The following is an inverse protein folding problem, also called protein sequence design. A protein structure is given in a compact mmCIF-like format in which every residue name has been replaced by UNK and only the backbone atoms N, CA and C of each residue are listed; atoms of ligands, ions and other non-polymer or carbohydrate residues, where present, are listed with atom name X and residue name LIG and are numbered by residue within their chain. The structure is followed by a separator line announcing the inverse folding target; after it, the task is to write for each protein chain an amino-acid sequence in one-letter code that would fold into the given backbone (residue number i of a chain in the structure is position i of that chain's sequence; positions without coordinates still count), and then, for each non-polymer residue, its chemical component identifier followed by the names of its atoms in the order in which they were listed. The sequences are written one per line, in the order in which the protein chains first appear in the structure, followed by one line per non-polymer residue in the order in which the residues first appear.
data_IF_966820002545
#
_entry.id   IF_966820002545
#
_cell.length_a   1.000
_cell.length_b   1.000
_cell.length_c   1.000
_cell.angle_alpha   90.00
_cell.angle_beta   90.00
_cell.angle_gamma   90.00
#
_symmetry.space_group_name_H-M   'P 1'
#
loop_
_entity.id
_entity.type
_entity.pdbx_description
1 polymer ?
#
# COMPACT_ATOMS: atom_id res chain seq x y z
N UNK A 1 -62.16 8.78 -53.02
CA UNK A 1 -61.43 8.24 -51.85
C UNK A 1 -62.22 9.35 -50.58
N UNK A 2 -62.84 9.37 -49.66
CA UNK A 2 -62.92 10.39 -48.28
C UNK A 2 -62.40 10.77 -47.69
N UNK A 3 -61.61 11.60 -46.77
CA UNK A 3 -60.97 11.58 -46.20
C UNK A 3 -61.34 11.47 -44.64
N UNK A 4 -61.40 10.25 -43.49
CA UNK A 4 -62.12 10.50 -42.52
C UNK A 4 -61.46 10.73 -41.76
N UNK A 5 -61.40 11.43 -40.57
CA UNK A 5 -60.97 12.27 -39.22
C UNK A 5 -60.20 11.53 -38.09
N UNK A 6 -59.37 11.65 -37.48
CA UNK A 6 -58.82 11.11 -36.22
C UNK A 6 -60.04 10.22 -35.38
N UNK A 7 -59.03 9.72 -33.97
CA UNK A 7 -59.53 9.52 -33.13
C UNK A 7 -58.15 9.89 -32.27
N UNK A 8 -57.66 9.63 -31.06
CA UNK A 8 -57.53 10.26 -30.15
C UNK A 8 -56.55 9.17 -28.84
N UNK A 9 -55.01 9.42 -29.19
CA UNK A 9 -54.25 8.32 -28.94
C UNK A 9 -54.05 8.62 -27.34
N UNK A 10 -54.22 8.13 -26.04
CA UNK A 10 -53.80 8.56 -24.83
C UNK A 10 -52.50 8.99 -24.48
N UNK A 11 -52.59 9.87 -23.92
CA UNK A 11 -51.35 10.12 -22.98
C UNK A 11 -51.21 9.16 -21.78
N UNK A 12 -49.80 8.05 -22.15
CA UNK A 12 -49.73 7.51 -21.23
C UNK A 12 -48.10 7.71 -20.61
N UNK A 13 -48.26 8.51 -19.94
CA UNK A 13 -47.31 9.24 -19.02
C UNK A 13 -46.51 8.00 -18.08
N UNK A 14 -45.51 7.78 -18.96
CA UNK A 14 -44.75 6.70 -18.10
C UNK A 14 -43.15 6.63 -18.58
N UNK A 15 -42.26 7.58 -18.13
CA UNK A 15 -40.78 7.28 -18.64
C UNK A 15 -39.93 6.19 -17.38
N UNK A 16 -40.30 5.31 -18.15
CA UNK A 16 -39.78 3.49 -17.41
C UNK A 16 -38.25 3.94 -18.36
N UNK A 17 -37.42 4.24 -18.44
CA UNK A 17 -36.05 4.46 -18.68
C UNK A 17 -35.13 4.83 -17.88
N UNK A 18 -35.65 5.08 -16.28
CA UNK A 18 -34.42 5.62 -15.75
C UNK A 18 -34.56 5.25 -14.29
N UNK A 19 -34.21 4.13 -13.78
CA UNK A 19 -34.13 2.85 -13.06
C UNK A 19 -33.54 1.45 -13.52
N UNK A 20 -32.68 1.59 -13.35
CA UNK A 20 -32.06 0.49 -13.08
C UNK A 20 -30.35 0.21 -12.87
N UNK A 21 -29.61 1.65 -13.37
CA UNK A 21 -28.03 1.41 -13.57
C UNK A 21 -27.43 1.88 -12.28
N UNK A 22 -28.49 2.65 -11.51
CA UNK A 22 -27.37 3.17 -10.29
C UNK A 22 -28.45 2.22 -8.57
N UNK A 23 -28.85 1.49 -8.96
CA UNK A 23 -28.98 0.09 -7.98
C UNK A 23 -27.70 -0.70 -7.72
N UNK A 24 -27.09 -0.80 -8.56
CA UNK A 24 -26.07 -1.81 -8.73
C UNK A 24 -24.61 -1.37 -8.35
N UNK A 25 -24.66 0.08 -8.04
CA UNK A 25 -23.04 0.90 -7.26
C UNK A 25 -23.82 0.80 -5.59
N UNK A 26 -24.97 0.65 -5.68
CA UNK A 26 -25.45 0.60 -4.23
C UNK A 26 -25.08 -0.20 -3.04
N UNK A 27 -25.67 -0.72 -2.29
CA UNK A 27 -25.60 -1.44 -1.14
C UNK A 27 -25.07 -2.86 -1.09
N UNK A 28 -24.99 -3.41 -2.18
CA UNK A 28 -24.38 -4.88 -2.68
C UNK A 28 -23.12 -4.34 -2.62
N UNK A 29 -22.61 -2.86 -3.45
CA UNK A 29 -20.85 -2.47 -3.58
C UNK A 29 -20.22 -3.43 -2.74
N UNK A 30 -21.23 -1.95 -1.26
CA UNK A 30 -20.58 -1.77 0.06
C UNK A 30 -20.31 -3.49 0.97
N UNK A 31 -21.68 -4.14 0.61
CA UNK A 31 -21.00 -5.89 1.15
C UNK A 31 -20.41 -6.42 0.67
N UNK A 32 -20.02 -6.31 -0.98
CA UNK A 32 -18.85 -7.34 -1.68
C UNK A 32 -17.41 -6.74 -0.91
N UNK A 33 -17.28 -5.21 -0.95
CA UNK A 33 -16.23 -5.02 -1.11
C UNK A 33 -16.35 -5.57 0.69
N UNK A 34 -16.88 -4.75 1.82
CA UNK A 34 -16.62 -5.37 2.87
C UNK A 34 -16.46 -6.74 3.17
N UNK A 35 -17.28 -7.98 2.70
CA UNK A 35 -16.91 -9.31 2.72
C UNK A 35 -15.59 -9.57 2.02
N UNK A 36 -14.80 -9.02 0.56
CA UNK A 36 -13.44 -8.87 0.20
C UNK A 36 -12.07 -8.23 1.37
N UNK A 37 -12.56 -7.48 1.95
CA UNK A 37 -12.09 -6.69 3.05
C UNK A 37 -11.71 -7.77 4.56
N UNK A 38 -12.81 -8.48 4.70
CA UNK A 38 -12.83 -9.56 5.68
C UNK A 38 -11.89 -10.55 5.41
N UNK A 39 -12.02 -11.46 4.42
CA UNK A 39 -10.71 -12.37 3.86
C UNK A 39 -9.76 -11.90 3.67
N UNK A 40 -9.38 -10.58 3.00
CA UNK A 40 -8.00 -10.14 3.25
C UNK A 40 -7.42 -9.91 4.94
N UNK A 41 -8.39 -9.60 5.70
CA UNK A 41 -7.85 -9.06 7.34
C UNK A 41 -7.56 -10.96 7.89
N UNK A 42 -8.50 -12.00 7.57
CA UNK A 42 -8.22 -13.76 7.11
C UNK A 42 -6.92 -14.10 6.86
N UNK A 43 -6.61 -13.82 5.93
CA UNK A 43 -5.37 -13.94 5.01
C UNK A 43 -4.18 -13.34 6.37
N UNK A 44 -3.98 -12.21 6.11
CA UNK A 44 -3.38 -11.26 7.13
C UNK A 44 -2.88 -11.98 8.29
N UNK A 45 -4.24 -12.28 8.89
CA UNK A 45 -4.10 -13.12 10.63
C UNK A 45 -3.27 -14.65 10.23
N UNK A 46 -3.48 -15.16 9.27
CA UNK A 46 -3.47 -16.40 8.73
C UNK A 46 -1.73 -16.33 8.38
N UNK A 47 -1.63 -15.38 7.97
CA UNK A 47 -0.28 -15.12 7.60
C UNK A 47 0.51 -14.84 8.64
N UNK A 48 0.16 -14.01 9.92
CA UNK A 48 0.71 -13.72 11.05
C UNK A 48 0.97 -15.21 12.15
N UNK A 49 0.06 -15.64 12.01
CA UNK A 49 -0.01 -17.25 12.57
C UNK A 49 1.02 -17.59 12.29
N UNK A 50 1.40 -18.39 11.02
CA UNK A 50 2.54 -19.01 10.34
C UNK A 50 3.62 -18.06 10.23
N UNK A 51 4.09 -16.97 10.51
CA UNK A 51 5.31 -16.79 10.85
C UNK A 51 5.90 -16.99 11.75
N UNK A 52 7.07 -17.32 11.94
CA UNK A 52 8.57 -17.97 12.49
C UNK A 52 9.58 -16.59 12.65
N UNK A 53 10.20 -16.25 13.65
CA UNK A 53 9.27 -15.92 14.69
C UNK A 53 8.25 -14.70 14.47
N UNK A 54 7.27 -14.74 15.28
CA UNK A 54 5.83 -14.34 15.46
C UNK A 54 5.88 -12.96 15.51
N UNK A 55 5.83 -12.21 14.99
CA UNK A 55 5.41 -10.62 15.00
C UNK A 55 4.65 -9.88 16.24
N UNK A 56 4.74 -8.94 17.69
CA UNK A 56 3.86 -8.91 18.14
C UNK A 56 2.34 -8.45 17.68
N UNK A 57 1.02 -8.51 18.60
CA UNK A 57 0.05 -7.93 17.94
C UNK A 57 0.16 -6.28 17.62
N UNK A 58 0.90 -5.38 18.56
CA UNK A 58 1.02 -4.20 18.42
C UNK A 58 1.37 -3.85 17.07
N UNK A 59 2.65 -4.29 16.93
CA UNK A 59 3.13 -4.21 15.33
C UNK A 59 2.34 -4.60 14.44
N UNK A 60 1.73 -5.64 14.65
CA UNK A 60 0.86 -6.20 13.38
C UNK A 60 -0.01 -5.38 13.32
N UNK A 61 -1.12 -4.57 14.14
CA UNK A 61 -2.40 -3.53 13.92
C UNK A 61 -1.41 -2.43 13.43
N UNK A 62 -0.79 -2.06 13.14
CA UNK A 62 0.58 -0.80 13.07
C UNK A 62 0.71 -0.83 11.44
N UNK A 63 0.89 -2.45 10.95
CA UNK A 63 0.90 -3.00 9.74
C UNK A 63 -0.35 -2.73 9.08
N UNK A 64 -1.15 -3.60 9.63
CA UNK A 64 -2.76 -3.32 9.11
C UNK A 64 -3.15 -2.10 8.84
N UNK A 65 -2.99 -0.99 9.73
CA UNK A 65 -3.49 0.40 9.75
C UNK A 65 -3.15 1.02 9.00
N UNK A 66 -1.71 1.01 8.54
CA UNK A 66 -0.58 1.59 7.34
C UNK A 66 -1.40 0.68 6.01
N UNK A 67 -1.94 -0.16 5.62
CA UNK A 67 -2.39 -0.83 4.76
C UNK A 67 -3.66 -0.12 4.50
N UNK A 68 -4.60 -0.57 5.41
CA UNK A 68 -6.24 0.35 5.18
C UNK A 68 -5.86 1.61 5.03
N UNK A 69 -5.21 2.50 5.47
CA UNK A 69 -4.98 3.79 5.19
C UNK A 69 -4.49 4.25 3.74
N UNK A 70 -3.74 3.32 2.96
CA UNK A 70 -3.13 3.55 1.63
C UNK A 70 -4.12 2.84 0.87
N UNK A 71 -5.32 1.77 1.68
CA UNK A 71 -6.36 1.36 0.38
C UNK A 71 -7.03 2.71 0.26
N UNK A 72 -7.79 3.44 1.41
CA UNK A 72 -8.58 4.57 1.13
C UNK A 72 -7.86 5.90 0.52
N UNK A 73 -6.51 6.05 0.40
CA UNK A 73 -5.60 6.97 0.08
C UNK A 73 -5.92 6.45 -1.58
N UNK A 74 -5.77 5.67 -1.81
CA UNK A 74 -5.82 4.83 -3.70
C UNK A 74 -7.28 4.93 -4.03
N UNK A 75 -8.17 4.60 -3.07
CA UNK A 75 -9.77 4.98 -3.68
C UNK A 75 -9.73 6.26 -3.99
N UNK A 76 -9.38 7.18 -3.05
CA UNK A 76 -9.63 8.97 -3.39
C UNK A 76 -8.71 9.14 -4.13
N UNK A 77 -7.75 8.68 -4.80
CA UNK A 77 -6.89 8.75 -5.60
C UNK A 77 -7.51 8.27 -7.48
N UNK A 78 -8.08 7.34 -6.72
CA UNK A 78 -9.10 6.57 -8.61
C UNK A 78 -10.18 7.49 -8.51
N UNK A 79 -11.01 7.95 -7.51
CA UNK A 79 -11.92 9.00 -7.58
C UNK A 79 -11.56 10.23 -8.69
N UNK A 80 -10.33 10.98 -7.88
CA UNK A 80 -9.79 11.56 -8.53
C UNK A 80 -9.15 11.89 -9.75
N UNK A 81 -8.45 10.72 -10.38
CA UNK A 81 -8.37 10.52 -12.10
C UNK A 81 -9.53 10.48 -12.92
N UNK A 82 -10.46 9.77 -11.90
CA UNK A 82 -11.90 9.68 -13.14
C UNK A 82 -12.53 11.08 -13.42
N UNK A 83 -12.18 12.37 -12.11
CA UNK A 83 -13.04 13.09 -12.33
C UNK A 83 -11.90 14.28 -13.27
N UNK A 84 -10.53 14.04 -13.26
CA UNK A 84 -9.34 14.58 -13.98
C UNK A 84 -9.51 14.19 -15.37
N UNK A 85 -9.29 12.88 -15.29
CA UNK A 85 -9.83 12.70 -16.73
C UNK A 85 -10.98 12.34 -17.79
N UNK A 86 -12.37 12.52 -17.21
CA UNK A 86 -13.48 12.72 -18.11
C UNK A 86 -13.19 13.76 -18.92
N UNK A 87 -12.66 13.79 -20.16
CA UNK A 87 -12.95 14.95 -21.29
C UNK A 87 -14.34 15.40 -21.36
N UNK A 88 -14.76 16.18 -21.30
CA UNK A 88 -16.43 16.45 -21.47
C UNK A 88 -15.54 16.53 -23.32
N UNK A 89 -16.63 15.95 -24.18
CA UNK A 89 -18.06 16.87 -24.89
C UNK A 89 -18.21 16.24 -25.83
N UNK A 90 -19.70 16.27 -26.61
CA UNK A 90 -19.82 16.81 -26.90
C UNK A 90 -21.39 17.39 -26.57
N UNK A 91 -21.84 19.27 -27.23
CA UNK A 91 -23.06 19.58 -27.40
C UNK A 91 -24.18 18.33 -27.15
N UNK A 92 -24.78 18.50 -26.10
CA UNK A 92 -26.66 18.67 -26.39
C UNK A 92 -27.00 19.90 -25.62
N UNK A 93 -27.57 20.81 -27.73
CA UNK A 93 -28.37 21.56 -27.08
C UNK A 93 -29.87 20.81 -26.64
N UNK A 94 -29.97 20.80 -24.99
CA UNK A 94 -31.41 20.88 -24.51
C UNK A 94 -31.53 22.03 -23.61
N UNK A 95 -32.24 23.23 -23.90
CA UNK A 95 -32.80 24.25 -22.93
C UNK A 95 -32.89 23.32 -21.50
N UNK A 96 -32.06 24.26 -20.54
CA UNK A 96 -32.42 24.28 -19.26
C UNK A 96 -32.19 22.95 -18.25
N UNK A 97 -31.12 23.05 -18.14
CA UNK A 97 -31.00 22.57 -16.41
C UNK A 97 -29.46 23.45 -16.19
N UNK A 98 -29.49 24.32 -15.07
CA UNK A 98 -27.99 25.14 -15.14
C UNK A 98 -27.81 23.98 -13.44
N UNK A 99 -27.03 23.51 -14.20
CA UNK A 99 -26.41 22.88 -12.65
C UNK A 99 -25.70 24.03 -12.13
N UNK A 100 -25.14 24.01 -10.97
CA UNK A 100 -24.07 25.19 -10.74
C UNK A 100 -22.19 24.54 -10.77
N UNK A 101 -21.42 25.11 -11.67
CA UNK A 101 -20.72 24.75 -12.30
C UNK A 101 -19.50 25.22 -11.34
N UNK A 102 -18.86 24.13 -10.78
CA UNK A 102 -17.77 23.97 -9.62
C UNK A 102 -16.05 24.67 -10.73
N UNK A 103 -16.07 26.30 -10.18
CA UNK A 103 -15.05 26.64 -11.50
C UNK A 103 -13.48 26.11 -10.70
N UNK A 104 -13.36 25.35 -10.15
CA UNK A 104 -12.18 24.55 -9.35
C UNK A 104 -11.55 23.95 -9.91
N UNK A 105 -12.25 23.08 -11.02
CA UNK A 105 -11.77 21.91 -11.72
C UNK A 105 -11.64 22.07 -13.47
N UNK A 106 -11.30 23.45 -13.14
CA UNK A 106 -10.87 24.14 -15.07
C UNK A 106 -9.59 23.74 -14.67
N UNK A 107 -8.78 24.85 -13.82
CA UNK A 107 -7.76 25.01 -13.29
C UNK A 107 -6.92 23.88 -12.91
N UNK A 108 -7.54 22.93 -11.93
CA UNK A 108 -6.82 21.42 -11.89
C UNK A 108 -6.60 20.98 -13.27
N UNK A 109 -7.74 20.72 -14.20
CA UNK A 109 -7.45 19.91 -15.03
C UNK A 109 -6.55 20.38 -16.09
N UNK A 110 -6.10 21.60 -16.18
CA UNK A 110 -5.46 22.53 -16.77
C UNK A 110 -3.97 22.25 -16.55
N UNK A 111 -3.85 22.40 -15.48
CA UNK A 111 -2.37 22.13 -14.59
C UNK A 111 -2.03 20.51 -14.74
N UNK A 112 -3.28 19.84 -14.60
CA UNK A 112 -2.60 18.33 -14.94
C UNK A 112 -2.20 17.93 -16.66
N UNK A 113 -3.02 18.32 -17.36
CA UNK A 113 -2.87 18.64 -18.76
C UNK A 113 -1.65 18.90 -18.72
N UNK A 114 -1.49 20.12 -18.53
CA UNK A 114 0.31 20.79 -18.79
C UNK A 114 1.15 20.06 -17.77
N UNK A 115 1.24 19.56 -16.85
CA UNK A 115 1.84 18.38 -15.96
C UNK A 115 2.18 17.02 -17.16
N UNK A 116 1.36 16.85 -17.73
CA UNK A 116 1.39 15.36 -18.27
C UNK A 116 2.21 16.06 -19.75
N UNK A 117 1.88 16.81 -20.45
CA UNK A 117 2.15 17.37 -21.47
C UNK A 117 4.28 17.63 -21.28
N UNK A 118 4.04 18.58 -20.44
CA UNK A 118 5.43 18.99 -20.19
C UNK A 118 6.30 17.55 -19.34
N UNK A 119 6.41 16.78 -19.04
CA UNK A 119 6.67 15.66 -18.48
C UNK A 119 6.91 14.04 -19.60
N UNK A 120 5.69 14.02 -20.54
CA UNK A 120 5.68 13.00 -21.43
C UNK A 120 5.68 13.18 -22.69
N UNK A 121 5.53 14.08 -23.09
CA UNK A 121 5.23 14.36 -24.82
C UNK A 121 4.27 13.25 -25.48
N UNK A 122 3.33 12.71 -24.95
CA UNK A 122 2.48 11.72 -25.25
C UNK A 122 0.85 12.65 -25.14
N UNK A 123 0.26 12.40 -26.62
CA UNK A 123 -0.97 12.46 -27.13
C UNK A 123 -1.90 11.30 -26.65
N UNK A 124 -2.83 11.75 -25.71
CA UNK A 124 -3.58 10.39 -24.89
C UNK A 124 -4.92 10.37 -26.26
N UNK A 125 -4.85 9.59 -26.94
CA UNK A 125 -5.89 9.25 -27.79
C UNK A 125 -6.89 7.75 -27.03
N UNK A 126 -7.58 8.45 -27.02
CA UNK A 126 -8.94 7.33 -26.43
C UNK A 126 -9.11 6.62 -27.67
N UNK A 127 -9.29 5.03 -27.34
CA UNK A 127 -9.50 3.98 -28.56
C UNK A 127 -10.83 4.16 -28.35
N UNK A 128 -12.10 4.68 -29.29
CA UNK A 128 -13.37 4.47 -29.49
C UNK A 128 -13.71 3.43 -30.06
N UNK A 129 -13.77 1.87 -29.62
CA UNK A 129 -14.25 1.06 -30.77
C UNK A 129 -15.58 0.22 -29.90
N UNK A 130 -15.97 -0.12 -31.04
CA UNK A 130 -17.40 -0.48 -30.90
C UNK A 130 -17.65 -2.46 -30.56
N UNK A 131 -17.83 -2.51 -29.08
CA UNK A 131 -18.37 -3.59 -28.60
C UNK A 131 -18.14 -3.34 -26.91
N UNK A 132 -19.01 -2.90 -26.51
CA UNK A 132 -19.55 -2.26 -25.55
C UNK A 132 -19.07 -2.82 -23.74
N UNK A 133 -19.58 -3.93 -23.99
CA UNK A 133 -19.84 -4.71 -22.67
C UNK A 133 -17.63 -5.73 -22.31
N UNK A 134 -17.90 -6.20 -23.84
CA UNK A 134 -16.44 -7.19 -23.11
C UNK A 134 -15.22 -6.07 -23.05
N UNK A 135 -15.27 -5.14 -23.74
CA UNK A 135 -13.78 -4.33 -23.71
C UNK A 135 -14.19 -3.62 -22.47
N UNK A 136 -14.97 -3.71 -21.67
CA UNK A 136 -15.29 -2.63 -20.38
C UNK A 136 -14.76 -3.81 -19.29
N UNK A 137 -15.21 -4.98 -19.16
CA UNK A 137 -14.57 -5.90 -18.87
C UNK A 137 -13.31 -6.26 -18.48
N UNK A 138 -12.13 -6.24 -19.66
CA UNK A 138 -11.38 -6.48 -20.11
C UNK A 138 -10.27 -5.16 -19.76
N UNK A 139 -10.99 -3.93 -19.64
CA UNK A 139 -10.48 -3.19 -19.17
C UNK A 139 -9.80 -2.76 -18.08
N UNK A 140 -11.26 -3.22 -16.86
CA UNK A 140 -11.76 -2.79 -15.75
C UNK A 140 -10.34 -4.33 -15.24
N UNK A 141 -10.20 -5.71 -15.92
CA UNK A 141 -9.74 -6.22 -15.42
C UNK A 141 -8.24 -6.13 -15.19
N UNK A 142 -7.75 -5.30 -16.85
CA UNK A 142 -6.70 -5.13 -17.13
C UNK A 142 -5.53 -3.98 -16.20
N UNK A 143 -6.96 -3.00 -15.58
CA UNK A 143 -5.84 -2.18 -14.26
C UNK A 143 -6.43 -2.97 -12.99
N UNK A 144 -6.78 -3.55 -12.57
CA UNK A 144 -6.60 -4.46 -11.84
C UNK A 144 -5.49 -5.34 -11.27
N UNK A 145 -5.44 -6.26 -12.62
CA UNK A 145 -4.00 -7.29 -12.76
C UNK A 145 -3.13 -5.93 -12.61
N UNK A 146 -3.04 -5.12 -12.80
CA UNK A 146 -1.66 -4.27 -13.49
C UNK A 146 -1.58 -3.65 -12.10
N UNK A 147 -2.21 -3.10 -10.90
CA UNK A 147 -2.35 -2.66 -9.88
C UNK A 147 -1.66 -3.92 -9.07
N UNK A 148 -2.45 -5.22 -9.04
CA UNK A 148 -2.01 -6.31 -8.13
C UNK A 148 -0.60 -6.86 -8.32
N UNK A 149 -0.27 -6.83 -9.47
CA UNK A 149 0.99 -7.56 -9.75
C UNK A 149 2.28 -6.69 -10.22
N UNK A 150 1.96 -5.97 -11.31
CA UNK A 150 3.31 -4.88 -11.80
C UNK A 150 3.14 -3.77 -10.56
N UNK A 151 2.36 -3.69 -10.22
CA UNK A 151 2.03 -2.49 -9.26
C UNK A 151 2.76 -2.59 -8.11
N UNK A 152 2.42 -4.04 -7.44
CA UNK A 152 3.08 -4.28 -5.98
C UNK A 152 4.67 -4.48 -6.34
N UNK A 153 5.37 -4.92 -7.35
CA UNK A 153 6.51 -4.92 -7.69
C UNK A 153 7.66 -3.30 -7.61
N UNK A 154 6.65 -2.49 -8.61
CA UNK A 154 7.17 -1.44 -8.87
C UNK A 154 6.74 -0.58 -7.30
N UNK A 155 6.40 -1.00 -6.59
CA UNK A 155 5.86 -0.49 -5.05
C UNK A 155 7.06 -0.98 -4.25
N UNK A 156 7.43 -1.57 -4.21
CA UNK A 156 8.51 -2.05 -3.47
C UNK A 156 9.70 -1.35 -3.74
N UNK A 157 9.80 -1.60 -5.45
CA UNK A 157 11.23 -0.20 -6.24
C UNK A 157 10.94 1.22 -5.39
N UNK A 158 10.31 1.87 -5.55
CA UNK A 158 9.52 3.12 -5.31
C UNK A 158 9.48 3.18 -3.66
N UNK A 159 9.33 2.33 -2.95
CA UNK A 159 9.72 2.54 -1.37
C UNK A 159 10.72 3.00 -0.56
N UNK A 160 12.23 2.13 -1.33
CA UNK A 160 13.34 2.10 -0.95
C UNK A 160 13.75 3.40 -1.32
N UNK A 161 13.14 4.07 -2.95
CA UNK A 161 13.44 4.96 -3.49
C UNK A 161 13.38 6.39 -2.52
N UNK A 162 12.08 6.33 -2.44
CA UNK A 162 11.35 7.43 -1.16
C UNK A 162 11.66 7.33 -0.11
N UNK A 163 11.80 6.17 0.69
CA UNK A 163 12.80 5.90 1.76
C UNK A 163 13.79 7.23 1.60
N UNK A 164 14.62 6.33 0.64
CA UNK A 164 16.34 7.54 0.35
C UNK A 164 15.93 8.79 0.26
N UNK A 165 15.41 9.11 -0.69
CA UNK A 165 15.20 10.84 -0.66
C UNK A 165 14.78 11.20 0.65
N UNK A 166 13.58 10.09 1.52
CA UNK A 166 13.35 11.35 3.09
C UNK A 166 14.53 11.19 4.03
N UNK A 167 15.13 10.25 3.71
CA UNK A 167 16.54 10.50 4.97
C UNK A 167 17.40 11.37 4.25
N UNK A 168 17.64 11.22 2.94
CA UNK A 168 18.89 12.43 2.59
C UNK A 168 18.26 14.09 2.99
N UNK A 169 17.30 14.02 2.48
CA UNK A 169 16.70 15.67 2.76
C UNK A 169 16.00 16.04 4.20
N UNK A 170 15.14 15.16 5.00
CA UNK A 170 14.60 15.72 5.74
C UNK A 170 15.10 15.04 7.12
N UNK A 171 16.03 14.52 7.37
CA UNK A 171 17.02 13.63 8.06
C UNK A 171 15.82 12.95 9.20
N UNK A 172 15.36 12.31 8.69
CA UNK A 172 14.15 11.38 9.68
C UNK A 172 14.70 10.01 9.97
N UNK A 173 15.13 10.32 11.36
CA UNK A 173 15.50 8.41 11.89
C UNK A 173 14.48 7.38 11.68
N UNK A 174 14.91 6.58 11.54
CA UNK A 174 13.83 5.07 12.06
C UNK A 174 13.15 5.13 10.71
N UNK A 175 13.40 5.17 9.83
CA UNK A 175 12.39 5.31 8.49
C UNK A 175 11.78 3.55 8.59
N UNK A 176 12.95 2.92 8.75
CA UNK A 176 12.35 1.46 8.31
C UNK A 176 11.25 0.88 8.39
N UNK A 177 10.95 0.18 7.03
CA UNK A 177 9.35 -0.42 7.54
C UNK A 177 9.17 -1.30 8.71
N UNK A 178 8.44 -0.91 9.53
CA UNK A 178 7.57 -2.42 10.14
C UNK A 178 8.70 -1.64 11.61
N UNK A 179 10.10 -0.99 12.11
CA UNK A 179 10.28 -0.64 12.91
C UNK A 179 9.80 0.38 13.65
N UNK A 180 8.87 0.45 14.55
CA UNK A 180 8.26 1.50 14.95
C UNK A 180 8.76 1.82 16.46
N UNK A 181 9.95 1.33 16.92
CA UNK A 181 10.36 1.44 18.61
C UNK A 181 11.30 3.13 18.73
N UNK A 182 11.63 3.84 19.66
CA UNK A 182 12.15 4.90 19.57
C UNK A 182 13.60 4.20 20.60
N UNK A 183 14.61 4.81 20.66
CA UNK A 183 16.02 4.13 20.92
C UNK A 183 16.73 5.53 21.12
N UNK A 184 16.75 5.38 22.58
CA UNK A 184 17.44 6.34 23.32
C UNK A 184 19.12 6.25 23.78
N UNK A 185 20.11 6.60 23.52
CA UNK A 185 20.99 6.27 24.34
C UNK A 185 21.72 7.15 25.01
N UNK A 186 21.50 7.58 26.58
CA UNK A 186 22.02 8.43 27.29
C UNK A 186 22.99 7.84 27.92
N UNK A 187 24.66 8.61 27.92
CA UNK A 187 25.94 8.25 28.74
C UNK A 187 25.07 8.48 29.69
N UNK A 188 25.09 7.52 31.08
CA UNK A 188 25.01 7.70 32.31
C UNK A 188 26.15 6.96 33.05
N UNK A 189 27.24 7.81 33.58
CA UNK A 189 28.17 7.28 34.74
C UNK A 189 27.82 6.73 35.79
N UNK A 190 27.60 5.48 35.06
CA UNK A 190 26.88 5.01 36.91
C UNK A 190 27.85 4.55 37.61
N UNK A 191 27.95 6.06 38.71
CA UNK A 191 28.37 6.33 39.84
C UNK A 191 27.59 6.27 41.04
N UNK A 192 26.83 4.40 40.79
CA UNK A 192 26.26 3.49 42.30
C UNK A 192 27.03 2.63 42.55
N UNK A 193 27.70 3.52 43.57
CA UNK A 193 28.26 2.84 44.94
C UNK A 193 27.71 1.20 45.22
N UNK A 194 26.45 1.13 44.76
CA UNK A 194 25.70 0.09 45.54
C UNK A 194 25.81 -1.07 44.72
N UNK A 195 27.20 -1.54 43.55
CA UNK A 195 27.42 -2.79 42.71
C UNK A 195 29.02 -2.81 42.74
N UNK A 196 29.84 -2.59 44.27
CA UNK A 196 31.12 -2.73 44.31
C UNK A 196 31.48 -4.60 44.29
N UNK A 197 30.64 -5.18 44.48
CA UNK A 197 31.28 -6.78 44.39
C UNK A 197 30.24 -7.19 42.86
N UNK A 198 29.65 -6.85 41.74
CA UNK A 198 29.00 -7.67 40.64
C UNK A 198 30.26 -7.64 39.69
N UNK A 199 30.34 -8.99 39.12
CA UNK A 199 31.50 -9.13 37.94
C UNK A 199 31.02 -8.11 36.64
N UNK A 200 31.99 -7.00 36.35
CA UNK A 200 31.72 -5.65 35.87
C UNK A 200 31.78 -6.09 34.19
N UNK A 201 32.03 -7.46 33.49
CA UNK A 201 32.01 -7.24 32.30
C UNK A 201 31.21 -7.12 30.73
N UNK A 202 29.81 -6.81 31.81
CA UNK A 202 29.16 -6.44 30.81
C UNK A 202 27.59 -6.31 31.26
N UNK A 203 27.09 -4.92 32.21
CA UNK A 203 26.22 -4.36 32.48
C UNK A 203 25.51 -3.53 31.60
N UNK A 204 24.27 -4.16 31.01
CA UNK A 204 23.68 -2.69 30.22
C UNK A 204 22.11 -2.75 30.66
N UNK A 205 22.03 -1.64 31.08
CA UNK A 205 20.75 -1.28 31.54
C UNK A 205 20.14 -1.14 30.66
N UNK A 206 19.07 -1.89 30.01
CA UNK A 206 17.88 -1.72 29.37
C UNK A 206 16.58 -0.74 29.67
N UNK A 207 15.84 0.29 30.34
CA UNK A 207 14.69 0.28 30.58
C UNK A 207 15.17 0.47 31.94
N UNK A 208 16.27 0.68 32.74
CA UNK A 208 16.67 0.58 34.20
C UNK A 208 16.31 -0.26 34.52
N UNK A 209 16.58 -1.75 33.95
CA UNK A 209 16.51 -3.10 34.54
C UNK A 209 17.71 -3.54 33.75
N UNK A 210 18.74 -4.02 34.44
CA UNK A 210 19.64 -5.08 34.10
C UNK A 210 19.09 -6.65 33.08
N UNK A 211 20.08 -6.79 32.18
CA UNK A 211 20.11 -7.61 30.91
C UNK A 211 20.73 -8.40 31.18
N UNK A 212 20.95 -9.98 31.41
CA UNK A 212 21.22 -11.12 31.46
C UNK A 212 21.67 -11.68 30.65
N UNK A 213 20.69 -11.58 29.23
CA UNK A 213 20.90 -12.33 28.09
C UNK A 213 22.33 -12.23 27.13
N UNK A 214 23.12 -13.54 27.23
CA UNK A 214 24.59 -13.09 26.64
C UNK A 214 24.53 -12.84 25.27
N UNK A 215 23.27 -13.52 24.49
CA UNK A 215 23.41 -13.22 23.24
C UNK A 215 23.22 -11.77 22.45
N UNK A 216 22.25 -10.66 23.58
CA UNK A 216 22.27 -9.48 23.51
C UNK A 216 23.55 -8.79 23.45
N UNK A 217 23.94 -9.15 24.99
CA UNK A 217 25.08 -8.96 25.65
C UNK A 217 26.62 -8.62 24.53
N UNK A 218 26.19 -9.76 23.60
CA UNK A 218 27.10 -10.17 22.75
C UNK A 218 26.92 -9.35 21.15
N UNK A 219 25.96 -8.91 20.92
CA UNK A 219 25.35 -7.70 19.56
C UNK A 219 25.29 -6.88 20.08
N UNK A 220 25.79 -5.95 21.20
CA UNK A 220 25.95 -4.60 21.82
C UNK A 220 27.31 -4.66 21.12
N UNK A 221 27.64 -3.15 20.44
CA UNK A 221 29.00 -2.94 19.90
C UNK A 221 29.14 -2.43 21.52
N UNK A 222 30.83 -3.06 21.62
CA UNK A 222 31.85 -2.65 22.53
C UNK A 222 31.58 -1.42 23.52
N UNK A 223 31.58 -0.23 22.47
CA UNK A 223 31.84 1.27 22.76
C UNK A 223 30.66 1.56 23.38
N UNK A 224 29.54 0.78 23.69
CA UNK A 224 28.47 1.10 24.38
C UNK A 224 28.33 -0.01 25.87
N UNK A 225 29.24 -1.12 25.86
CA UNK A 225 28.83 -2.03 26.96
C UNK A 225 29.49 -1.31 28.38
N UNK A 226 29.99 -0.32 28.63
CA UNK A 226 30.24 0.54 29.74
C UNK A 226 29.90 1.97 29.48
N UNK A 227 29.25 2.22 30.85
CA UNK A 227 28.77 3.67 31.16
C UNK A 227 27.61 4.45 30.31
N UNK A 228 26.85 3.02 29.78
CA UNK A 228 25.70 3.66 28.59
C UNK A 228 24.33 3.30 29.41
N UNK A 229 23.38 4.26 29.14
CA UNK A 229 21.72 3.19 29.86
C UNK A 229 21.14 3.20 28.18
N UNK A 230 20.62 2.31 28.32
CA UNK A 230 19.94 2.04 26.91
C UNK A 230 18.45 2.20 27.14
N UNK A 231 17.56 3.62 26.40
CA UNK A 231 16.12 3.49 26.90
C UNK A 231 15.29 3.08 25.51
N UNK A 232 14.67 2.24 25.51
CA UNK A 232 13.93 0.98 24.36
C UNK A 232 12.71 1.76 24.73
N UNK A 233 11.91 2.87 24.13
CA UNK A 233 10.73 3.50 24.17
C UNK A 233 9.52 2.66 23.22
N UNK A 234 8.50 2.43 23.61
CA UNK A 234 7.77 1.55 23.47
C UNK A 234 7.38 2.37 21.93
N UNK A 235 6.50 1.39 21.09
CA UNK A 235 6.13 2.23 20.19
C UNK A 235 5.49 3.11 19.35
N UNK A 236 6.03 4.31 18.68
CA UNK A 236 5.33 5.71 18.96
C UNK A 236 4.14 5.61 17.73
N UNK A 237 3.41 6.28 17.73
CA UNK A 237 2.71 6.56 16.94
C UNK A 237 3.08 7.60 15.94
N UNK A 238 3.98 8.51 15.97
CA UNK A 238 4.69 9.79 15.44
C UNK A 238 5.57 9.05 14.19
N UNK A 239 6.18 7.75 14.68
CA UNK A 239 6.99 6.96 13.78
C UNK A 239 6.07 5.94 12.35
N UNK A 240 5.22 5.41 13.10
CA UNK A 240 3.77 5.50 12.42
C UNK A 240 3.09 5.91 11.23
N UNK A 241 2.61 7.54 11.74
CA UNK A 241 2.28 8.43 10.81
C UNK A 241 3.49 8.33 9.67
N UNK A 242 4.82 8.90 10.12
CA UNK A 242 5.88 9.60 9.31
C UNK A 242 5.94 8.05 7.91
N UNK A 243 5.98 6.67 8.39
CA UNK A 243 6.08 5.22 7.40
C UNK A 243 4.71 5.13 7.14
N UNK A 244 3.42 5.80 7.22
CA UNK A 244 2.14 5.71 6.78
C UNK A 244 2.38 6.82 5.53
N UNK A 245 2.95 7.66 6.04
CA UNK A 245 2.65 9.02 4.77
C UNK A 245 3.68 8.46 3.79
N UNK A 246 4.82 8.41 3.87
CA UNK A 246 6.03 7.52 3.02
C UNK A 246 5.02 6.46 1.63
N UNK A 247 4.61 5.07 2.35
CA UNK A 247 3.88 4.59 2.12
C UNK A 247 2.88 4.85 1.35
N UNK A 248 2.11 5.71 1.91
CA UNK A 248 1.11 6.18 0.66
C UNK A 248 1.51 7.25 -0.31
N UNK A 249 2.54 7.76 -0.15
CA UNK A 249 3.70 8.88 -1.16
C UNK A 249 3.74 7.57 -2.46
N UNK A 250 4.35 6.69 -2.19
CA UNK A 250 4.67 5.46 -2.49
C UNK A 250 3.34 4.85 -3.61
N UNK A 251 2.58 4.64 -2.79
CA UNK A 251 1.50 4.01 -3.56
C UNK A 251 0.46 5.21 -4.43
N UNK A 252 0.57 6.42 -4.09
CA UNK A 252 0.45 7.05 -4.73
C UNK A 252 1.07 7.39 -6.59
N UNK A 253 2.43 7.43 -6.18
CA UNK A 253 3.07 7.61 -7.40
C UNK A 253 3.67 6.17 -7.83
N UNK A 254 3.51 4.76 -7.20
CA UNK A 254 2.78 3.87 -7.71
C UNK A 254 1.34 3.67 -9.40
N UNK A 255 0.25 4.21 -8.06
CA UNK A 255 -0.76 3.71 -9.00
C UNK A 255 -0.43 5.57 -10.60
N UNK A 256 -0.01 6.18 -10.57
CA UNK A 256 0.54 7.32 -11.58
C UNK A 256 0.99 6.64 -12.37
N UNK A 257 2.91 5.93 -12.16
CA UNK A 257 3.00 5.35 -12.92
C UNK A 257 2.43 3.91 -14.03
N UNK A 258 1.58 3.12 -12.80
CA UNK A 258 0.74 2.51 -13.69
C UNK A 258 -0.40 2.90 -14.64
N UNK A 259 -0.79 3.69 -14.15
CA UNK A 259 -1.92 4.69 -15.06
C UNK A 259 -1.35 5.28 -16.63
N UNK A 260 -0.16 5.90 -16.13
CA UNK A 260 0.42 6.56 -17.80
C UNK A 260 1.13 5.19 -18.37
N UNK A 261 1.48 4.37 -17.65
CA UNK A 261 2.10 2.69 -18.26
C UNK A 261 0.94 2.44 -19.34
N UNK A 262 -0.48 2.16 -18.43
CA UNK A 262 -1.74 1.81 -19.27
C UNK A 262 -2.16 2.61 -20.77
N UNK A 263 -1.99 3.86 -20.67
CA UNK A 263 -2.23 4.90 -21.22
C UNK A 263 -0.68 4.82 -22.62
N UNK A 264 -0.07 4.04 -22.52
CA UNK A 264 1.07 3.71 -24.12
C UNK A 264 0.14 3.04 -24.56
N UNK A 265 0.40 3.43 -26.44
CA UNK A 265 0.00 2.36 -26.97
C UNK A 265 0.32 1.04 -27.17
N UNK A 266 1.77 1.10 -27.29
CA UNK A 266 2.41 -0.11 -27.48
C UNK A 266 2.17 -0.83 -26.70
N UNK A 267 2.53 -0.61 -24.93
CA UNK A 267 2.56 -1.32 -23.66
C UNK A 267 1.13 -1.58 -23.17
N UNK A 268 -0.23 -0.94 -23.64
CA UNK A 268 -1.55 -0.91 -23.40
C UNK A 268 -2.02 -2.36 -23.97
N UNK A 269 -1.73 -1.97 -25.63
CA UNK A 269 -2.13 -2.95 -26.19
C UNK A 269 -1.35 -4.40 -26.26
N UNK A 270 -0.28 -4.97 -25.57
CA UNK A 270 0.43 -5.88 -25.44
C UNK A 270 -0.33 -6.27 -24.25
N UNK A 271 -0.42 -5.70 -23.43
CA UNK A 271 -1.04 -5.95 -21.83
C UNK A 271 -2.55 -6.29 -21.97
N UNK A 272 -3.36 -5.24 -23.01
CA UNK A 272 -4.31 -5.90 -23.20
C UNK A 272 -5.18 -7.25 -23.83
N UNK A 273 -4.32 -7.52 -25.20
CA UNK A 273 -4.06 -8.83 -25.72
C UNK A 273 -4.02 -9.93 -24.90
N UNK A 274 -2.97 -9.95 -23.81
CA UNK A 274 -2.31 -10.30 -22.79
C UNK A 274 -3.48 -10.94 -21.94
N UNK A 275 -3.88 -9.78 -21.58
CA UNK A 275 -5.75 -9.83 -20.85
C UNK A 275 -6.89 -10.60 -21.24
N UNK A 276 -7.07 -10.59 -22.52
CA UNK A 276 -8.39 -10.77 -23.09
C UNK A 276 -8.11 -12.31 -23.16
N UNK A 277 -6.71 -13.08 -23.72
CA UNK A 277 -6.61 -14.38 -23.54
C UNK A 277 -6.30 -14.77 -22.20
N UNK A 278 -6.55 -14.62 -21.18
CA UNK A 278 -6.56 -14.87 -20.00
C UNK A 278 -8.04 -15.09 -19.60
N UNK A 279 -8.96 -13.82 -20.19
CA UNK A 279 -10.18 -13.69 -19.78
C UNK A 279 -11.32 -14.67 -20.55
N UNK A 280 -10.80 -15.02 -21.86
CA UNK A 280 -10.99 -15.83 -22.56
C UNK A 280 -10.54 -17.63 -21.84
N UNK A 281 -9.84 -17.88 -22.17
CA UNK A 281 -8.88 -19.09 -21.59
C UNK A 281 -9.99 -19.19 -20.27
N UNK A 282 -10.19 -18.20 -19.04
CA UNK A 282 -10.93 -18.07 -18.04
C UNK A 282 -12.68 -18.10 -18.21
N UNK A 283 -13.07 -17.51 -19.17
CA UNK A 283 -14.31 -17.56 -19.51
C UNK A 283 -14.76 -19.17 -20.34
N UNK A 284 -13.74 -20.08 -20.57
CA UNK A 284 -14.02 -20.98 -21.22
C UNK A 284 -14.17 -22.50 -20.43
N UNK A 285 -13.37 -22.03 -18.72
CA UNK A 285 -13.17 -23.24 -17.74
C UNK A 285 -14.31 -22.86 -17.10
N UNK A 286 -15.02 -21.30 -17.01
CA UNK A 286 -16.08 -21.48 -16.28
C UNK A 286 -17.57 -20.72 -16.92
N UNK A 287 -17.20 -21.69 -18.12
CA UNK A 287 -18.99 -21.84 -19.10
C UNK A 287 -19.89 -20.77 -18.76
N UNK A 288 -20.41 -19.69 -17.94
CA UNK A 288 -21.41 -19.08 -18.00
C UNK A 288 -21.71 -18.36 -16.76
N UNK A 289 -20.25 -17.65 -16.34
CA UNK A 289 -19.78 -16.76 -14.91
C UNK A 289 -18.77 -15.53 -15.04
N UNK A 290 -18.53 -15.10 -16.51
CA UNK A 290 -17.75 -14.55 -16.83
C UNK A 290 -17.80 -12.86 -15.62
N UNK A 291 -18.96 -12.36 -15.78
CA UNK A 291 -18.72 -11.21 -15.08
C UNK A 291 -18.65 -11.14 -13.68
N UNK A 292 -19.15 -12.36 -13.15
CA UNK A 292 -19.08 -12.88 -11.15
C UNK A 292 -17.70 -13.18 -11.28
N UNK A 293 -16.83 -13.88 -12.14
CA UNK A 293 -15.60 -13.84 -12.10
C UNK A 293 -14.63 -12.54 -12.03
N UNK A 294 -14.93 -11.97 -12.61
CA UNK A 294 -14.24 -10.33 -13.14
C UNK A 294 -14.21 -9.38 -11.95
N UNK A 295 -15.76 -9.41 -11.30
CA UNK A 295 -16.38 -8.85 -10.24
C UNK A 295 -16.17 -9.23 -8.87
N UNK A 296 -16.15 -10.45 -8.33
CA UNK A 296 -15.40 -11.25 -7.59
C UNK A 296 -14.23 -12.12 -7.19
N UNK A 297 -14.33 -13.08 -8.31
CA UNK A 297 -13.07 -14.23 -7.99
C UNK A 297 -11.70 -13.54 -8.24
N UNK A 298 -11.58 -12.35 -9.16
CA UNK A 298 -10.35 -12.29 -9.72
C UNK A 298 -10.28 -11.23 -8.78
N UNK A 299 -10.90 -9.98 -8.40
CA UNK A 299 -10.99 -9.38 -7.53
C UNK A 299 -10.14 -9.97 -5.94
N UNK A 300 -10.79 -10.78 -5.55
CA UNK A 300 -10.55 -11.62 -4.23
C UNK A 300 -9.25 -12.01 -4.16
N UNK A 301 -8.94 -13.50 -5.33
CA UNK A 301 -7.43 -13.95 -5.22
C UNK A 301 -6.69 -12.44 -5.58
N UNK A 302 -6.93 -11.64 -6.39
CA UNK A 302 -5.26 -10.77 -6.33
C UNK A 302 -5.28 -9.60 -5.54
N UNK A 303 -6.41 -9.05 -4.79
CA UNK A 303 -6.15 -8.43 -3.44
C UNK A 303 -6.02 -9.35 -2.22
N UNK A 304 -5.71 -10.76 -2.19
CA UNK A 304 -5.23 -11.46 -1.22
C UNK A 304 -3.89 -11.53 -1.42
N UNK A 305 -3.49 -11.48 -2.70
CA UNK A 305 -2.15 -11.47 -3.08
C UNK A 305 -1.53 -10.39 -2.62
N UNK A 306 -2.00 -9.13 -3.47
CA UNK A 306 -1.44 -8.12 -3.27
C UNK A 306 -1.38 -7.64 -2.06
N UNK A 307 -2.63 -7.92 -1.04
CA UNK A 307 -2.19 -7.78 0.49
C UNK A 307 -1.28 -8.10 1.01
N UNK A 308 -0.99 -9.70 1.12
CA UNK A 308 -0.31 -10.47 1.38
C UNK A 308 0.94 -9.77 1.04
N UNK A 309 2.06 -9.77 -0.28
CA UNK A 309 3.11 -9.08 -0.75
C UNK A 309 3.36 -7.81 0.01
N UNK A 310 2.18 -6.79 -0.35
CA UNK A 310 2.50 -5.93 0.16
C UNK A 310 2.63 -5.84 1.96
N UNK A 311 2.21 -6.49 2.31
CA UNK A 311 2.45 -7.38 4.24
C UNK A 311 4.04 -7.72 4.19
N UNK A 312 4.28 -8.56 3.09
CA UNK A 312 6.01 -9.01 3.28
C UNK A 312 6.88 -8.19 2.98
N UNK A 313 6.31 -6.70 2.09
CA UNK A 313 7.38 -5.96 2.08
C UNK A 313 7.49 -4.51 3.05
N UNK A 314 6.01 -4.02 4.05
CA UNK A 314 5.82 -3.54 4.56
C UNK A 314 6.45 -4.21 6.23
N UNK A 315 6.46 -5.48 6.06
CA UNK A 315 7.10 -6.20 7.14
C UNK A 315 8.62 -6.02 7.85
N UNK A 316 9.03 -5.73 8.96
CA UNK A 316 10.03 -5.50 9.53
C UNK A 316 10.94 -7.12 9.33
N UNK A 317 11.86 -7.21 8.48
CA UNK A 317 12.96 -8.20 8.81
C UNK A 317 13.56 -8.47 9.48
N UNK A 318 13.65 -9.38 10.36
CA UNK A 318 14.39 -9.59 11.41
C UNK A 318 15.77 -10.13 10.44
N UNK A 319 17.14 -9.49 11.15
CA UNK A 319 18.41 -9.55 10.57
C UNK A 319 19.09 -10.49 11.86
N UNK A 320 19.06 -11.78 11.58
CA UNK A 320 19.76 -12.91 12.20
C UNK A 320 21.33 -12.88 12.22
N UNK A 321 21.94 -12.15 11.65
CA UNK A 321 23.32 -12.30 11.13
C UNK A 321 23.80 -11.24 12.43
N UNK A 322 24.76 -11.86 13.10
CA UNK A 322 25.53 -10.89 13.50
C UNK A 322 26.09 -10.04 12.58
N UNK A 323 26.03 -8.74 12.91
CA UNK A 323 27.08 -7.52 12.24
C UNK A 323 28.18 -8.17 11.98
N UNK A 324 28.69 -9.29 10.13
CA UNK A 324 30.06 -8.42 10.33
C UNK A 324 30.52 -7.12 10.52
N UNK A 325 31.21 -6.92 11.22
CA UNK A 325 32.08 -5.84 11.58
C UNK A 325 33.04 -5.85 10.76
N UNK A 326 32.78 -6.00 9.35
CA UNK A 326 33.85 -5.32 7.95
C UNK A 326 33.49 -3.86 7.76
N UNK A 327 34.33 -2.98 8.18
CA UNK A 327 34.77 -1.75 8.04
C UNK A 327 33.11 -0.70 8.07
N UNK A 328 32.64 -0.49 8.96
CA UNK A 328 32.09 0.54 8.79
C UNK A 328 32.85 1.56 9.08
N UNK A 329 33.25 2.23 8.04
CA UNK A 329 33.84 3.68 7.64
C UNK A 329 33.06 4.74 8.33
N UNK A 330 33.41 5.44 9.00
CA UNK A 330 33.43 6.43 10.07
C UNK A 330 32.33 7.38 9.57
N UNK A 331 32.08 7.64 8.29
CA UNK A 331 30.95 8.59 7.87
C UNK A 331 29.41 8.54 8.02
N UNK A 332 29.18 8.16 9.19
CA UNK A 332 27.94 8.01 9.29
C UNK A 332 27.60 7.72 11.05
N UNK A 333 27.48 8.95 11.74
CA UNK A 333 27.45 8.67 13.04
C UNK A 333 25.76 8.40 13.66
N UNK A 334 25.02 8.28 12.45
CA UNK A 334 23.48 8.51 11.95
C UNK A 334 22.58 7.56 12.12
N UNK A 335 22.91 6.39 12.15
CA UNK A 335 21.25 5.03 12.66
C UNK A 335 21.82 4.46 14.01
N UNK A 336 21.45 5.07 15.12
CA UNK A 336 21.95 4.06 16.28
C UNK A 336 20.63 2.49 16.31
N UNK A 337 19.59 2.83 15.34
CA UNK A 337 18.61 1.58 15.03
C UNK A 337 19.95 0.65 14.35
N UNK A 338 20.63 0.79 13.71
CA UNK A 338 21.35 -0.13 13.48
C UNK A 338 22.25 -0.83 14.05
N UNK A 339 22.77 -0.30 14.60
CA UNK A 339 23.98 -0.86 15.98
C UNK A 339 23.04 -1.65 17.05
N UNK A 340 21.68 -1.43 17.42
CA UNK A 340 21.38 -2.17 18.08
C UNK A 340 19.58 -2.70 17.74
N UNK A 341 20.13 -3.06 16.63
CA UNK A 341 19.07 -4.08 15.49
C UNK A 341 18.55 -5.25 16.44
N UNK A 342 19.19 -6.08 16.94
CA UNK A 342 18.95 -7.23 17.46
C UNK A 342 18.20 -6.54 18.84
N UNK A 343 18.52 -5.66 19.11
CA UNK A 343 17.57 -5.26 20.47
C UNK A 343 15.94 -5.18 20.13
N UNK A 344 15.80 -4.39 19.09
CA UNK A 344 14.67 -3.53 18.51
C UNK A 344 13.70 -4.80 17.34
N UNK A 345 14.82 -6.11 17.12
CA UNK A 345 14.00 -7.67 17.05
C UNK A 345 13.43 -8.67 17.75
N UNK A 346 14.18 -8.40 19.01
CA UNK A 346 13.95 -9.13 20.02
C UNK A 346 12.50 -8.25 21.04
N UNK A 347 12.36 -6.89 21.02
CA UNK A 347 11.74 -5.86 21.36
C UNK A 347 10.08 -6.16 20.12
N UNK A 348 9.89 -6.77 19.06
CA UNK A 348 9.31 -6.32 18.04
C UNK A 348 9.01 -7.66 17.67
N UNK A 349 8.87 -9.08 17.92
CA UNK A 349 8.85 -10.64 17.66
C UNK A 349 8.56 -11.50 19.15
N UNK A 350 7.63 -12.26 19.32
CA UNK A 350 7.30 -13.22 19.95
C UNK A 350 8.32 -14.21 20.35
N UNK A 351 8.89 -14.42 21.60
CA UNK A 351 9.57 -15.46 21.40
C UNK A 351 10.94 -15.25 20.29
N UNK A 352 11.50 -14.69 20.12
CA UNK A 352 12.56 -14.47 19.21
C UNK A 352 14.00 -15.11 19.78
N UNK A 353 14.12 -15.02 21.36
CA UNK A 353 15.33 -16.03 21.54
C UNK A 353 15.03 -17.47 22.12
N UNK A 354 13.72 -18.47 21.83
CA UNK A 354 13.09 -19.16 22.29
C UNK A 354 13.50 -20.54 20.92
N UNK A 355 13.95 -19.99 20.12
CA UNK A 355 13.68 -21.07 18.67
C UNK A 355 15.11 -20.64 17.67
N UNK A 356 15.85 -20.66 17.94
CA UNK A 356 17.10 -21.36 16.89
C UNK A 356 17.37 -22.22 16.90
N UNK A 357 17.19 -23.48 16.48
CA UNK A 357 17.75 -24.08 16.15
C UNK A 357 19.03 -23.96 15.29
N UNK A 358 20.29 -23.78 16.00
CA UNK A 358 21.62 -24.16 14.81
C UNK A 358 21.71 -25.34 14.21
N UNK A 359 21.51 -24.14 12.96
CA UNK A 359 21.29 -25.55 12.02
C UNK A 359 22.81 -26.26 11.92
N UNK A 360 22.01 -27.53 11.76
CA UNK A 360 23.46 -28.43 12.03
C UNK A 360 24.44 -28.51 10.83
#
# INVERSE_FOLDING_TARGET
MPVITKPKVPISDKPTGVRDSCLLLGYLSILIQSFLGVVILLALITKRLREKPKRKMQIFMYDIAKQLTGSVAVHFINLLLSILLSTDEPEVNISSQKCPKIRTMSLVKNGFKKFIFMYLNVELKIKEDDDDDKTQCSWYFLNLVSDCTIGVYLLYLIIDKVNGIFKRKFKFENIESGNYWELKVDKRLVRLNRFKNADYSSIISINGKIVKDKALLEAIPEKYKEGYSIKLNGPKFKILLVQTMIFVISLVIMKLIISILLEIDFIGDVLFHMTDEILEFLSKLFRRADIFFVMFVAPLCLNIFQYVCIDSIIKLKPELKHANTGKITEDSEDDLNVHFRYLIDKASYENFSESLPLLP
#
